data_IF_135301152463
#
_entry.id   IF_135301152463
#
_cell.length_a   1.000
_cell.length_b   1.000
_cell.length_c   1.000
_cell.angle_alpha   90.00
_cell.angle_beta   90.00
_cell.angle_gamma   90.00
#
_symmetry.space_group_name_H-M   'P 1'
#
loop_
_entity.id
_entity.type
_entity.pdbx_description
1 polymer ?
#
# COMPACT_ATOMS: atom_id res chain seq x y z
N UNK A 1 4.54 14.33 36.26
CA UNK A 1 3.71 14.22 34.87
C UNK A 1 3.76 13.34 34.22
N UNK A 2 2.70 12.59 34.59
CA UNK A 2 2.29 10.84 34.08
C UNK A 2 1.99 11.83 32.83
N UNK A 3 2.89 11.50 30.93
CA UNK A 3 2.49 11.58 30.13
C UNK A 3 1.72 9.71 29.98
N UNK A 4 0.05 10.11 30.11
CA UNK A 4 -0.39 9.19 30.06
C UNK A 4 -0.93 9.43 28.50
N UNK A 5 0.26 8.29 27.92
CA UNK A 5 0.13 7.82 26.22
C UNK A 5 -1.39 7.46 25.90
N UNK A 6 -2.24 8.54 26.19
CA UNK A 6 -3.80 7.70 25.51
C UNK A 6 -3.58 7.02 24.47
N UNK A 7 -4.00 5.57 24.37
CA UNK A 7 -3.15 4.56 23.83
C UNK A 7 -4.23 4.81 22.45
N UNK A 8 -2.78 4.98 21.41
CA UNK A 8 -3.26 5.18 19.93
C UNK A 8 -4.70 4.88 19.43
N UNK A 9 -5.46 5.81 19.36
CA UNK A 9 -6.28 6.16 18.67
C UNK A 9 -5.90 5.30 17.29
N UNK A 10 -5.97 4.28 16.69
CA UNK A 10 -5.95 3.47 15.61
C UNK A 10 -6.84 4.39 14.21
N UNK A 11 -6.45 5.20 14.04
CA UNK A 11 -7.20 6.11 13.21
C UNK A 11 -6.96 5.30 11.80
N UNK A 12 -8.33 5.17 11.41
CA UNK A 12 -8.42 4.40 9.79
C UNK A 12 -7.50 5.06 8.52
N UNK A 13 -7.07 4.58 7.76
CA UNK A 13 -6.35 4.85 7.21
C UNK A 13 -6.76 4.42 5.01
N UNK A 14 -6.85 5.38 4.67
CA UNK A 14 -6.56 5.30 3.03
C UNK A 14 -5.40 5.29 2.48
N UNK A 15 -4.76 4.10 1.67
CA UNK A 15 -3.74 3.87 1.65
C UNK A 15 -3.92 3.38 0.04
N UNK A 16 -2.99 4.43 -1.01
CA UNK A 16 -2.85 4.40 -2.51
C UNK A 16 -1.38 3.48 -2.68
N UNK A 17 -0.94 2.52 -2.90
CA UNK A 17 -0.07 1.68 -3.57
C UNK A 17 0.15 1.86 -4.62
N UNK A 18 1.43 2.89 -5.50
CA UNK A 18 1.89 2.92 -6.75
C UNK A 18 3.02 2.74 -7.24
N UNK A 19 2.89 1.24 -7.99
CA UNK A 19 3.61 0.55 -8.59
C UNK A 19 4.79 0.93 -10.27
N UNK A 20 5.70 1.17 -10.03
CA UNK A 20 6.46 1.33 -11.41
C UNK A 20 6.10 -0.50 -12.17
N UNK A 21 5.69 -0.31 -12.97
CA UNK A 21 6.39 -1.72 -14.12
C UNK A 21 6.83 -1.13 -15.03
N UNK A 22 7.47 -0.14 -15.46
CA UNK A 22 8.14 0.45 -16.42
C UNK A 22 9.55 -0.61 -16.97
N UNK A 23 10.08 -0.78 -18.05
CA UNK A 23 11.03 -2.01 -18.04
C UNK A 23 12.55 -1.62 -17.79
N UNK A 24 12.96 -0.65 -16.76
CA UNK A 24 13.30 -0.62 -15.95
C UNK A 24 13.29 -1.65 -14.63
N UNK A 25 12.06 -1.97 -14.37
CA UNK A 25 12.17 -2.31 -12.88
C UNK A 25 12.06 -3.96 -13.09
N UNK A 26 12.26 -4.52 -14.63
CA UNK A 26 12.76 -5.73 -14.94
C UNK A 26 13.24 -6.62 -14.13
N UNK A 27 13.40 -7.85 -13.86
CA UNK A 27 14.20 -8.67 -12.74
C UNK A 27 14.24 -8.67 -11.42
N UNK A 28 15.03 -8.34 -10.61
CA UNK A 28 14.73 -8.45 -9.06
C UNK A 28 14.10 -7.43 -8.34
N UNK A 29 14.40 -5.95 -9.04
CA UNK A 29 13.52 -4.83 -8.64
C UNK A 29 11.99 -4.86 -9.02
N UNK A 30 11.34 -5.39 -9.69
CA UNK A 30 10.13 -5.65 -9.31
C UNK A 30 9.63 -6.75 -8.60
N UNK A 31 10.38 -7.71 -8.51
CA UNK A 31 9.69 -8.68 -7.32
C UNK A 31 10.38 -8.41 -5.92
N UNK A 32 11.45 -7.49 -5.77
CA UNK A 32 11.53 -6.51 -4.35
C UNK A 32 10.32 -5.78 -4.24
N UNK A 33 10.24 -4.90 -4.90
CA UNK A 33 9.43 -4.38 -5.15
C UNK A 33 7.42 -4.92 -4.76
N UNK A 34 7.52 -5.89 -4.98
CA UNK A 34 5.94 -6.79 -4.75
C UNK A 34 6.23 -7.04 -3.60
N UNK A 35 7.74 -7.46 -3.18
CA UNK A 35 7.52 -8.37 -1.86
C UNK A 35 7.53 -7.04 -0.36
N UNK A 36 7.64 -5.39 -1.13
CA UNK A 36 7.47 -4.11 -0.24
C UNK A 36 6.16 -4.11 -0.34
N UNK A 37 5.50 -4.56 -1.52
CA UNK A 37 4.09 -4.40 -1.46
C UNK A 37 2.98 -5.15 -0.75
N UNK A 38 3.76 -6.27 -0.87
CA UNK A 38 2.96 -6.81 -0.17
C UNK A 38 3.02 -6.99 1.59
N UNK A 39 4.09 -7.11 2.09
CA UNK A 39 4.78 -6.33 3.10
C UNK A 39 3.66 -5.05 3.90
N UNK A 40 3.46 -4.30 2.99
CA UNK A 40 2.71 -3.08 2.91
C UNK A 40 0.91 -3.43 3.69
N UNK A 41 0.77 -4.45 2.60
CA UNK A 41 -0.62 -4.97 2.51
C UNK A 41 -0.77 -5.32 4.11
N UNK A 42 0.13 -6.96 4.09
CA UNK A 42 -0.10 -7.20 5.29
C UNK A 42 -0.02 -6.73 6.78
N UNK A 43 0.41 -5.31 6.86
CA UNK A 43 0.28 -4.56 7.82
C UNK A 43 -0.38 -3.33 8.10
N UNK A 44 -1.75 -3.75 7.02
CA UNK A 44 -2.87 -2.63 7.06
C UNK A 44 -3.43 -3.69 7.97
N UNK A 45 -4.58 -2.63 8.94
CA UNK A 45 -6.00 -2.53 9.69
C UNK A 45 -6.83 -2.66 9.08
N UNK A 46 -7.35 -4.11 10.07
CA UNK A 46 -8.90 -4.24 9.37
C UNK A 46 -9.84 -2.96 9.25
N UNK A 47 -9.79 -2.07 9.51
CA UNK A 47 -10.39 -0.72 9.43
C UNK A 47 -9.84 -0.34 7.99
N UNK A 48 -8.56 -0.13 7.74
CA UNK A 48 -8.05 0.29 6.74
C UNK A 48 -8.02 -0.15 5.16
N UNK A 49 -8.18 1.02 4.18
CA UNK A 49 -8.69 0.94 2.95
C UNK A 49 -7.61 0.90 2.14
N UNK A 50 -7.46 -0.10 0.83
CA UNK A 50 -6.02 0.42 0.11
C UNK A 50 -6.88 0.23 -1.81
N UNK A 51 -5.74 0.71 -2.49
CA UNK A 51 -5.75 0.14 -3.82
C UNK A 51 -4.38 0.14 -4.38
N UNK A 52 -4.21 -0.34 -5.25
CA UNK A 52 -2.69 -0.56 -5.84
C UNK A 52 -3.14 -0.19 -7.69
N UNK A 53 -2.03 0.64 -7.90
CA UNK A 53 -1.95 1.61 -9.06
C UNK A 53 -0.92 1.02 -9.66
N UNK A 54 -1.04 -0.05 -10.92
CA UNK A 54 0.38 -0.20 -11.90
C UNK A 54 0.68 1.10 -12.94
N UNK A 55 1.65 1.19 -12.88
CA UNK A 55 1.97 2.93 -13.69
C UNK A 55 3.07 2.19 -14.62
N UNK A 56 3.08 2.61 -15.99
CA UNK A 56 4.32 2.80 -16.93
C UNK A 56 4.04 3.82 -18.12
N UNK A 57 3.65 3.12 -18.85
CA UNK A 57 3.32 4.05 -20.11
C UNK A 57 1.88 4.73 -20.01
N UNK A 58 0.63 3.66 -19.31
CA UNK A 58 -0.27 3.49 -19.00
C UNK A 58 -0.52 3.34 -17.54
N UNK A 59 -1.68 3.55 -17.09
CA UNK A 59 -2.17 3.44 -15.57
C UNK A 59 -3.02 2.02 -15.40
N UNK A 60 -3.10 1.17 -14.76
CA UNK A 60 -3.98 -0.12 -13.99
C UNK A 60 -4.12 -0.07 -13.12
N UNK A 61 -5.30 0.33 -12.86
CA UNK A 61 -5.55 0.14 -10.92
C UNK A 61 -6.44 -1.33 -10.77
N UNK A 62 -6.20 -1.92 -9.99
CA UNK A 62 -6.55 -3.28 -9.12
C UNK A 62 -8.25 -2.99 -9.01
N UNK A 63 -8.58 -2.33 -8.41
CA UNK A 63 -9.91 -1.55 -8.22
C UNK A 63 -10.56 -0.61 -8.56
N UNK A 64 -11.61 -0.19 -8.64
CA UNK A 64 -12.14 1.06 -9.29
C UNK A 64 -12.01 2.53 -7.74
N UNK A 65 -12.24 1.79 -6.80
CA UNK A 65 -12.66 2.59 -5.83
C UNK A 65 -11.43 1.71 -4.59
N UNK A 66 -11.28 2.75 -3.40
CA UNK A 66 -10.63 2.26 -2.42
C UNK A 66 -11.20 0.55 -1.53
N UNK A 67 -10.62 -0.36 -1.54
CA UNK A 67 -11.27 -1.07 -0.82
C UNK A 67 -10.73 -1.81 0.31
N UNK A 68 -11.72 -2.67 1.30
CA UNK A 68 -10.83 -2.80 2.55
C UNK A 68 -10.12 -3.79 2.91
N UNK A 69 -8.74 -3.39 3.65
CA UNK A 69 -7.44 -4.42 3.63
C UNK A 69 -7.64 -5.65 4.01
#
# INVERSE_FOLDING_TARGET
PDVDVDSQQVIAKDVLLVLDVSGSMRGEKIDQAKEALSFVLDNLNDEDRFNIIAFSTSTRSYARDLVPA
#
